data_IF_537432072497
#
_entry.id   IF_537432072497
#
_cell.length_a   1.000
_cell.length_b   1.000
_cell.length_c   1.000
_cell.angle_alpha   90.00
_cell.angle_beta   90.00
_cell.angle_gamma   90.00
#
_symmetry.space_group_name_H-M   'P 1'
#
loop_
_entity.id
_entity.type
_entity.pdbx_description
1 polymer ?
#
# COMPACT_ATOMS: atom_id res chain seq x y z
N UNK A 1 5.93 4.69 12.70
CA UNK A 1 5.19 3.53 12.43
C UNK A 1 5.75 2.69 10.59
N UNK A 2 5.73 1.61 10.62
CA UNK A 2 6.12 1.07 9.46
C UNK A 2 5.94 0.99 8.38
N UNK A 3 6.46 0.40 7.11
CA UNK A 3 5.68 0.31 6.14
C UNK A 3 4.55 -0.75 5.82
N UNK A 4 5.64 -1.46 6.60
CA UNK A 4 4.74 -3.63 7.25
C UNK A 4 3.58 -2.73 7.53
N UNK A 5 2.99 -2.30 8.92
CA UNK A 5 2.63 -2.04 9.54
C UNK A 5 0.74 -1.38 8.93
N UNK A 6 1.62 -0.46 7.97
CA UNK A 6 0.49 0.28 6.71
C UNK A 6 -0.60 -0.72 6.19
N UNK A 7 0.80 -1.86 5.29
CA UNK A 7 0.27 -2.76 4.65
C UNK A 7 -1.08 -4.22 5.54
N UNK A 8 -0.38 -3.79 6.59
CA UNK A 8 -1.09 -4.84 7.48
C UNK A 8 -2.46 -4.52 7.45
N UNK A 9 -2.30 -3.04 8.53
CA UNK A 9 -4.01 -2.60 8.68
C UNK A 9 -4.61 -2.23 7.18
N UNK A 10 -3.86 -1.86 6.13
CA UNK A 10 -4.93 -1.61 5.25
C UNK A 10 -5.46 -3.21 5.06
N UNK A 11 -4.79 -4.51 4.85
CA UNK A 11 -5.16 -5.67 4.77
C UNK A 11 -6.21 -6.04 5.74
N UNK A 12 -5.88 -5.83 7.23
CA UNK A 12 -7.44 -5.87 7.86
C UNK A 12 -8.32 -5.14 8.11
N UNK A 13 -7.68 -3.99 7.61
CA UNK A 13 -9.48 -3.00 7.16
C UNK A 13 -10.25 -3.72 5.88
N UNK A 14 -9.41 -3.85 4.84
CA UNK A 14 -10.60 -3.82 3.38
C UNK A 14 -10.06 -5.68 3.04
N UNK A 15 -9.74 -6.41 3.97
CA UNK A 15 -9.33 -7.69 3.84
C UNK A 15 -8.90 -8.45 2.36
N UNK A 16 -8.13 -7.19 1.73
CA UNK A 16 -7.70 -6.98 0.22
C UNK A 16 -6.09 -6.78 0.32
N UNK A 17 -5.48 -7.69 -0.49
CA UNK A 17 -3.99 -7.10 -0.62
C UNK A 17 -3.29 -6.12 -1.42
N UNK A 18 -2.20 -5.29 -1.00
CA UNK A 18 -1.90 -4.09 -1.68
C UNK A 18 -1.97 -4.49 -3.42
N UNK A 19 -1.01 -5.65 -3.37
CA UNK A 19 -1.19 -6.62 -4.99
C UNK A 19 -2.82 -6.18 -5.63
N UNK A 20 -3.68 -6.44 -5.03
CA UNK A 20 -5.53 -6.58 -5.41
C UNK A 20 -5.28 -5.28 -5.97
N UNK A 21 -5.02 -3.98 -5.37
CA UNK A 21 -5.17 -2.50 -5.50
C UNK A 21 -4.62 -2.13 -6.70
N UNK A 22 -3.03 -2.98 -6.74
CA UNK A 22 -2.26 -2.31 -8.63
C UNK A 22 -3.16 -3.17 -9.43
N UNK A 23 -3.57 -4.29 -9.07
CA UNK A 23 -4.04 -4.99 -10.76
C UNK A 23 -5.77 -4.21 -10.80
N UNK A 24 -6.24 -4.31 -9.76
CA UNK A 24 -7.37 -2.99 -9.96
C UNK A 24 -6.84 -1.40 -10.61
N UNK A 25 -6.15 -0.86 -10.12
CA UNK A 25 -5.41 0.62 -10.62
C UNK A 25 -5.23 0.24 -12.12
N UNK A 26 -4.44 -0.67 -12.55
CA UNK A 26 -3.87 -1.00 -13.97
C UNK A 26 -5.53 -1.39 -14.77
N UNK A 27 -6.30 -2.14 -14.35
CA UNK A 27 -7.50 -2.37 -14.93
C UNK A 27 -8.54 -1.25 -15.18
N UNK A 28 -8.38 -0.91 -14.39
CA UNK A 28 -9.02 1.31 -14.29
C UNK A 28 -8.04 1.97 -14.90
N UNK A 29 -7.10 1.84 -15.64
CA UNK A 29 -6.11 2.71 -16.07
C UNK A 29 -5.84 3.76 -15.34
N UNK A 30 -5.82 3.84 -13.76
CA UNK A 30 -5.26 4.71 -12.73
C UNK A 30 -3.66 5.08 -12.60
N UNK A 31 -3.30 5.96 -12.96
CA UNK A 31 -2.05 6.03 -12.91
C UNK A 31 -1.56 7.52 -12.56
N UNK A 32 -2.39 8.51 -11.64
CA UNK A 32 -2.20 9.52 -11.32
C UNK A 32 -1.94 9.49 -10.10
N UNK A 33 -1.23 9.50 -9.07
CA UNK A 33 -1.55 9.74 -7.57
C UNK A 33 -2.71 10.18 -7.28
N UNK A 34 -3.26 11.27 -7.52
CA UNK A 34 -4.58 12.32 -7.30
C UNK A 34 -5.80 11.03 -7.37
N UNK A 35 -5.48 10.65 -7.91
CA UNK A 35 -6.62 9.48 -8.56
C UNK A 35 -6.94 8.58 -7.93
N UNK A 36 -5.63 7.70 -8.13
CA UNK A 36 -5.41 6.70 -6.96
C UNK A 36 -5.90 6.98 -5.51
N UNK A 37 -5.15 8.26 -5.17
CA UNK A 37 -5.81 8.94 -3.82
C UNK A 37 -7.16 8.86 -3.41
N UNK A 38 -7.86 9.52 -4.45
CA UNK A 38 -9.74 9.49 -3.90
C UNK A 38 -9.79 8.15 -4.23
N UNK A 39 -9.79 7.76 -4.89
CA UNK A 39 -10.05 6.32 -5.02
C UNK A 39 -10.06 5.19 -4.04
N UNK A 40 -8.92 4.96 -3.38
CA UNK A 40 -8.57 4.45 -2.06
C UNK A 40 -8.90 4.88 -0.75
N UNK A 41 -9.07 6.42 -1.34
CA UNK A 41 -9.97 7.07 0.20
C UNK A 41 -11.52 6.71 -0.15
N UNK A 42 -12.28 6.82 -1.69
CA UNK A 42 -13.95 6.54 -1.45
C UNK A 42 -14.58 4.94 -1.52
N UNK A 43 -13.23 4.64 -2.09
CA UNK A 43 -13.20 2.94 -2.43
C UNK A 43 -13.40 2.08 -1.31
N UNK A 44 -12.21 2.13 -0.72
CA UNK A 44 -11.30 1.40 0.38
C UNK A 44 -11.45 2.13 1.59
N UNK A 45 -11.39 3.25 1.90
CA UNK A 45 -11.71 3.86 3.35
C UNK A 45 -10.46 4.56 3.59
N UNK A 46 -9.15 4.26 2.99
CA UNK A 46 -7.88 4.50 3.31
C UNK A 46 -7.77 6.04 3.68
N UNK A 47 -7.25 6.07 4.67
CA UNK A 47 -6.66 7.72 5.01
C UNK A 47 -5.41 7.78 4.39
N UNK A 48 -5.19 9.55 4.35
CA UNK A 48 -3.83 9.63 3.63
C UNK A 48 -2.87 8.62 3.62
N UNK A 49 -2.17 8.42 4.66
CA UNK A 49 -0.94 7.29 5.09
C UNK A 49 -0.52 6.15 4.27
N UNK A 50 -2.24 5.29 4.50
CA UNK A 50 -2.52 3.83 4.13
C UNK A 50 -2.84 4.17 2.49
N UNK A 51 -3.29 4.94 1.78
CA UNK A 51 -3.34 5.49 0.43
C UNK A 51 -2.32 5.33 -0.44
N UNK A 52 -1.49 6.41 0.25
CA UNK A 52 -0.08 6.48 -0.19
C UNK A 52 0.93 5.50 -0.24
N UNK A 53 1.12 4.21 0.48
CA UNK A 53 1.26 3.39 1.00
C UNK A 53 1.29 2.68 -0.18
N UNK A 54 -0.44 2.26 -0.39
CA UNK A 54 -0.66 1.55 -1.57
C UNK A 54 -0.35 2.15 -3.02
N UNK A 55 -0.33 3.62 -3.22
CA UNK A 55 0.28 4.31 -4.59
C UNK A 55 1.07 4.18 -4.59
N UNK A 56 2.35 3.92 -3.73
CA UNK A 56 3.78 3.58 -3.61
C UNK A 56 4.11 2.26 -4.19
N UNK A 57 3.15 1.15 -3.83
CA UNK A 57 3.13 -0.15 -4.46
C UNK A 57 2.86 0.13 -5.82
N UNK A 58 1.50 0.52 -5.88
CA UNK A 58 1.19 0.65 -7.33
C UNK A 58 2.08 0.99 -8.46
N UNK A 59 2.49 2.23 -8.44
CA UNK A 59 3.64 2.82 -9.32
C UNK A 59 5.26 2.00 -8.86
N UNK A 60 5.43 1.83 -7.70
CA UNK A 60 6.93 1.46 -7.70
C UNK A 60 6.72 -0.34 -6.95
N UNK A 61 6.29 -1.24 -7.39
CA UNK A 61 6.29 -2.36 -6.51
C UNK A 61 7.35 -2.83 -5.84
N UNK A 62 8.86 -2.62 -6.23
CA UNK A 62 10.12 -3.44 -6.55
C UNK A 62 10.53 -2.06 -4.95
N UNK A 63 10.46 -1.14 -4.80
CA UNK A 63 10.42 -0.63 -3.88
C UNK A 63 9.88 -0.54 -2.43
N UNK A 64 8.41 -0.82 -3.31
CA UNK A 64 7.69 -1.24 -2.15
C UNK A 64 7.75 -2.41 -1.19
N UNK A 65 8.71 -3.21 -1.79
CA UNK A 65 8.89 -4.86 -1.58
C UNK A 65 10.03 -4.67 -0.75
N UNK A 66 11.10 -3.90 -1.44
CA UNK A 66 12.10 -3.77 -0.48
C UNK A 66 11.97 -2.58 0.44
N UNK A 67 11.44 -1.97 0.83
CA UNK A 67 10.77 -1.24 2.28
C UNK A 67 9.80 -2.44 3.43
N UNK A 68 9.02 -3.46 2.72
CA UNK A 68 8.27 -4.09 3.24
C UNK A 68 9.80 -5.07 4.22
N UNK A 69 10.42 -5.71 3.58
CA UNK A 69 11.61 -6.30 3.86
C UNK A 69 13.05 -5.80 4.61
N UNK A 70 12.85 -4.63 4.47
CA UNK A 70 13.78 -3.83 5.44
C UNK A 70 13.75 -3.07 6.75
N UNK A 71 11.88 -3.33 6.83
CA UNK A 71 11.10 -3.04 8.18
C UNK A 71 11.41 -4.29 8.70
N UNK A 72 10.91 -5.84 8.24
CA UNK A 72 10.95 -6.73 8.77
C UNK A 72 12.27 -7.14 9.20
N UNK A 73 13.74 -6.99 8.65
CA UNK A 73 14.90 -7.12 9.12
C UNK A 73 14.95 -6.39 10.48
N UNK A 74 14.46 -4.61 10.36
CA UNK A 74 14.59 -4.41 11.44
C UNK A 74 13.88 -4.93 13.01
N UNK A 75 12.87 -5.55 12.35
CA UNK A 75 11.91 -5.61 13.59
C UNK A 75 12.84 -6.93 14.33
N UNK A 76 13.29 -8.05 13.60
CA UNK A 76 14.35 -8.90 14.06
C UNK A 76 15.53 -8.80 14.63
N UNK A 77 15.92 -7.58 14.16
CA UNK A 77 17.59 -7.19 14.89
C UNK A 77 17.00 -6.37 16.27
N UNK A 78 15.80 -5.90 16.27
CA UNK A 78 15.48 -5.46 17.87
C UNK A 78 15.21 -6.63 18.96
N UNK A 79 14.91 -7.73 18.42
CA UNK A 79 14.36 -8.49 19.50
C UNK A 79 15.73 -9.78 20.01
#
# INVERSE_FOLDING_TARGET
MTYKAYVDNIKAKTGKDPAYFQKLAKEKGLVKHAELLSWLKSDCGLGHGHANAIILYINDPDLAKKKLLEDAKKEKSRK
#
